data_IF_875286629917
#
_entry.id   IF_875286629917
#
_cell.length_a   1.000
_cell.length_b   1.000
_cell.length_c   1.000
_cell.angle_alpha   90.00
_cell.angle_beta   90.00
_cell.angle_gamma   90.00
#
_symmetry.space_group_name_H-M   'P 1'
#
loop_
_entity.id
_entity.type
_entity.pdbx_description
1 polymer ?
#
# COMPACT_ATOMS: atom_id res chain seq x y z
N UNK A 1 13.44 -0.19 18.49
CA UNK A 1 12.08 0.97 18.51
C UNK A 1 11.59 1.21 17.04
N UNK A 2 9.87 1.59 17.15
CA UNK A 2 9.55 2.04 16.65
C UNK A 2 10.34 3.54 16.05
N UNK A 3 10.88 4.61 15.28
CA UNK A 3 10.97 5.37 15.29
C UNK A 3 9.81 6.83 15.70
N UNK A 4 10.49 7.87 16.27
CA UNK A 4 9.37 9.05 16.23
C UNK A 4 8.83 9.74 15.07
N UNK A 5 8.04 10.84 15.54
CA UNK A 5 8.27 11.13 14.02
C UNK A 5 8.67 12.18 13.20
N UNK A 6 9.76 12.90 14.22
CA UNK A 6 10.95 13.51 14.03
C UNK A 6 12.04 12.38 13.22
N UNK A 7 12.76 11.70 13.93
CA UNK A 7 13.33 10.65 13.28
C UNK A 7 13.03 9.90 12.01
N UNK A 8 11.67 9.96 11.55
CA UNK A 8 11.37 9.50 10.11
C UNK A 8 11.27 9.81 9.54
N UNK A 9 10.75 11.62 9.57
CA UNK A 9 11.76 13.05 8.54
C UNK A 9 13.24 12.68 8.57
N UNK A 10 14.10 12.76 9.09
CA UNK A 10 15.14 12.82 9.06
C UNK A 10 15.70 11.38 8.01
N UNK A 11 14.77 9.88 8.74
CA UNK A 11 15.52 9.04 8.06
C UNK A 11 14.71 8.94 6.40
N UNK A 12 13.64 9.54 5.86
CA UNK A 12 13.07 9.60 4.89
C UNK A 12 13.86 10.77 3.77
N UNK A 13 14.54 11.59 4.32
CA UNK A 13 15.10 12.77 4.05
C UNK A 13 16.63 11.62 3.44
N UNK A 14 17.19 10.98 4.63
CA UNK A 14 18.42 10.43 3.99
C UNK A 14 18.53 9.49 3.09
N UNK A 15 16.91 8.69 2.86
CA UNK A 15 16.47 8.38 1.84
C UNK A 15 16.64 8.74 -0.04
N UNK A 16 15.85 10.01 0.09
CA UNK A 16 16.12 10.70 -0.73
C UNK A 16 17.53 11.25 -1.32
N UNK A 17 18.64 11.57 -0.50
CA UNK A 17 19.51 12.36 -0.57
C UNK A 17 20.44 10.67 -1.50
N UNK A 18 20.80 9.59 -0.73
CA UNK A 18 21.04 8.41 -1.22
C UNK A 18 20.67 7.94 -2.73
N UNK A 19 19.16 8.21 -3.07
CA UNK A 19 18.29 8.02 -3.72
C UNK A 19 19.17 8.35 -5.39
N UNK A 20 19.47 9.93 -4.72
CA UNK A 20 19.36 10.84 -5.84
C UNK A 20 21.49 10.48 -6.15
N UNK A 21 22.10 10.22 -4.94
CA UNK A 21 23.24 9.66 -5.43
C UNK A 21 23.16 8.84 -6.24
N UNK A 22 22.18 7.56 -6.05
CA UNK A 22 22.68 6.49 -6.80
C UNK A 22 22.89 6.32 -8.70
N UNK A 23 22.21 7.61 -8.89
CA UNK A 23 21.93 8.17 -10.33
C UNK A 23 21.39 6.98 -10.79
N UNK A 24 20.37 5.87 -10.66
CA UNK A 24 19.76 5.27 -11.34
C UNK A 24 18.56 5.65 -11.38
N UNK A 25 18.23 5.26 -12.84
CA UNK A 25 17.24 5.90 -13.39
C UNK A 25 15.86 5.17 -12.54
N UNK A 26 16.20 3.91 -12.78
CA UNK A 26 14.53 3.41 -11.94
C UNK A 26 14.28 4.08 -10.31
N UNK A 27 15.06 4.17 -9.58
CA UNK A 27 14.96 4.87 -8.52
C UNK A 27 14.25 6.67 -8.61
N UNK A 28 14.51 7.03 -9.80
CA UNK A 28 13.57 8.52 -9.99
C UNK A 28 12.04 8.39 -9.80
N UNK A 29 11.46 7.23 -10.45
CA UNK A 29 10.04 6.89 -10.48
C UNK A 29 9.72 6.24 -9.06
N UNK A 30 10.42 5.91 -8.40
CA UNK A 30 10.17 5.08 -6.80
C UNK A 30 10.60 6.67 -6.13
N UNK A 31 10.94 7.72 -6.12
CA UNK A 31 11.29 9.00 -5.40
C UNK A 31 10.59 9.83 -5.73
N UNK A 32 9.70 9.76 -6.67
CA UNK A 32 8.67 10.21 -7.14
C UNK A 32 7.22 9.79 -6.54
N UNK A 33 7.06 8.65 -6.32
CA UNK A 33 6.14 7.83 -5.78
C UNK A 33 6.14 8.02 -4.45
N UNK A 34 7.13 7.60 -3.54
CA UNK A 34 7.17 8.30 -1.95
C UNK A 34 6.95 9.63 -2.04
N UNK A 35 7.90 10.54 -2.29
CA UNK A 35 7.54 11.83 -2.58
C UNK A 35 5.91 12.24 -2.54
N UNK A 36 5.54 11.78 -3.42
CA UNK A 36 3.92 12.30 -3.02
C UNK A 36 3.20 11.51 -2.17
N UNK A 37 3.39 10.37 -1.27
CA UNK A 37 2.70 10.14 -0.77
C UNK A 37 3.64 10.21 0.59
N UNK A 38 4.03 11.16 1.08
CA UNK A 38 5.25 11.20 1.94
C UNK A 38 4.64 11.69 3.01
N UNK A 39 3.43 12.46 3.67
CA UNK A 39 2.17 13.02 4.11
C UNK A 39 1.81 11.74 4.96
N UNK A 40 1.33 10.26 4.41
CA UNK A 40 0.51 9.38 4.76
C UNK A 40 1.95 8.40 5.06
N UNK A 41 2.77 8.59 4.64
CA UNK A 41 4.12 7.81 5.15
C UNK A 41 4.51 8.47 6.71
N UNK A 42 4.86 9.13 6.83
CA UNK A 42 5.23 9.93 7.93
C UNK A 42 4.05 9.60 9.08
N UNK A 43 2.45 10.34 8.90
CA UNK A 43 1.34 9.86 9.22
C UNK A 43 1.22 8.72 10.28
N UNK A 44 1.81 7.48 9.65
CA UNK A 44 1.80 6.44 10.31
C UNK A 44 2.65 6.11 12.04
N UNK A 45 3.83 7.26 11.50
CA UNK A 45 4.73 6.90 13.00
C UNK A 45 3.65 7.65 14.04
N UNK A 46 2.54 8.46 13.25
CA UNK A 46 1.28 9.19 14.57
C UNK A 46 0.58 8.33 15.07
N UNK A 47 -0.33 8.26 13.99
CA UNK A 47 -1.51 7.08 14.30
C UNK A 47 -1.28 5.40 14.12
N UNK A 48 -0.16 4.93 13.93
CA UNK A 48 0.42 3.37 13.36
C UNK A 48 -0.87 2.76 12.79
N UNK A 49 -1.74 3.63 11.93
CA UNK A 49 -2.74 2.94 10.96
C UNK A 49 -2.61 2.43 9.69
N UNK A 50 -2.55 1.11 9.95
CA UNK A 50 -1.47 0.22 8.90
C UNK A 50 -2.20 0.14 7.39
N UNK A 51 -1.40 -0.23 6.52
CA UNK A 51 -3.04 -0.89 5.27
C UNK A 51 -3.22 -2.61 5.34
N UNK A 52 -2.80 -2.79 6.54
CA UNK A 52 -3.22 -4.06 6.99
C UNK A 52 -5.00 -4.97 6.24
N UNK A 53 -5.46 -4.01 6.83
CA UNK A 53 -6.72 -4.12 6.46
C UNK A 53 -7.26 -4.21 4.97
N UNK A 54 -6.85 -3.19 4.89
CA UNK A 54 -6.83 -2.98 2.57
C UNK A 54 -6.27 -4.21 2.33
N UNK A 55 -4.67 -4.66 2.84
CA UNK A 55 -4.10 -5.88 2.00
C UNK A 55 -4.90 -7.20 2.45
N UNK A 56 -5.27 -7.44 3.27
CA UNK A 56 -6.24 -8.14 3.88
C UNK A 56 -7.89 -8.30 3.10
N UNK A 57 -8.18 -7.37 2.89
CA UNK A 57 -9.14 -7.48 1.87
C UNK A 57 -9.21 -7.35 0.23
N UNK A 58 -7.89 -7.16 0.03
CA UNK A 58 -7.46 -7.40 -1.59
C UNK A 58 -6.96 -8.59 -1.85
N UNK A 59 -6.33 -9.27 -0.56
CA UNK A 59 -6.24 -11.03 -0.89
C UNK A 59 -7.59 -11.60 -0.82
N UNK A 60 -8.19 -11.34 0.24
CA UNK A 60 -9.64 -12.10 -0.07
C UNK A 60 -10.29 -11.81 -1.33
N UNK A 61 -10.40 -10.81 -1.82
CA UNK A 61 -10.91 -10.48 -3.05
C UNK A 61 -10.42 -10.92 -4.44
N UNK A 62 -8.96 -10.99 -4.37
CA UNK A 62 -7.89 -11.88 -4.89
C UNK A 62 -8.28 -13.47 -5.05
N UNK A 63 -8.55 -13.92 -4.22
CA UNK A 63 -8.98 -15.35 -3.91
C UNK A 63 -10.03 -15.56 -4.63
N UNK A 64 -10.93 -15.03 -4.17
CA UNK A 64 -12.61 -14.80 -4.90
C UNK A 64 -12.51 -15.30 -6.12
N UNK A 65 -11.82 -13.85 -6.59
CA UNK A 65 -11.99 -13.90 -8.17
C UNK A 65 -10.69 -15.07 -8.76
N UNK A 66 -9.84 -15.82 -8.04
CA UNK A 66 -9.06 -17.11 -8.87
C UNK A 66 -9.88 -18.04 -8.41
N UNK A 67 -10.61 -18.55 -7.52
CA UNK A 67 -11.85 -19.46 -7.26
C UNK A 67 -12.83 -19.60 -8.77
N UNK A 68 -13.38 -18.07 -8.48
CA UNK A 68 -14.60 -17.57 -9.95
C UNK A 68 -14.32 -17.82 -11.31
N UNK A 69 -13.72 -18.97 -11.72
CA UNK A 69 -13.16 -19.21 -12.81
C UNK A 69 -14.17 -18.71 -14.07
N UNK A 70 -14.29 -18.27 -15.18
CA UNK A 70 -15.20 -18.32 -16.06
C UNK A 70 -16.56 -17.11 -15.53
N UNK A 71 -16.21 -16.24 -14.30
CA UNK A 71 -17.08 -14.93 -14.25
C UNK A 71 -16.64 -13.54 -15.58
N UNK A 72 -17.84 -13.43 -16.38
CA UNK A 72 -17.14 -12.71 -17.52
C UNK A 72 -17.53 -11.46 -17.33
N UNK A 73 -18.69 -10.97 -16.35
CA UNK A 73 -18.79 -9.46 -15.68
C UNK A 73 -18.62 -9.33 -14.61
N UNK A 74 -18.02 -8.26 -14.15
CA UNK A 74 -17.46 -7.26 -13.07
C UNK A 74 -18.72 -7.16 -12.03
N UNK A 75 -19.92 -6.88 -12.02
CA UNK A 75 -20.98 -7.41 -11.38
C UNK A 75 -21.64 -8.65 -10.51
N UNK A 76 -20.93 -9.73 -11.63
CA UNK A 76 -20.92 -11.22 -10.33
C UNK A 76 -19.86 -11.38 -9.86
N UNK A 77 -18.74 -10.56 -9.63
CA UNK A 77 -17.58 -10.83 -8.92
C UNK A 77 -18.12 -9.91 -7.69
N UNK A 78 -18.54 -8.65 -8.27
CA UNK A 78 -18.63 -7.70 -6.78
C UNK A 78 -19.80 -8.31 -5.94
N UNK A 79 -20.55 -9.23 -6.24
CA UNK A 79 -21.78 -9.73 -5.66
C UNK A 79 -20.99 -10.79 -4.99
N UNK A 80 -20.05 -11.66 -5.46
CA UNK A 80 -19.45 -12.76 -4.57
C UNK A 80 -18.52 -12.14 -3.40
N UNK A 81 -17.88 -11.20 -4.32
CA UNK A 81 -16.76 -10.06 -2.60
C UNK A 81 -17.98 -9.99 -2.04
N UNK A 82 -19.01 -9.12 -1.98
CA UNK A 82 -20.06 -8.99 -1.29
C UNK A 82 -20.76 -10.19 -0.11
N UNK A 83 -21.30 -10.64 -0.72
CA UNK A 83 -21.80 -12.05 0.08
C UNK A 83 -20.26 -12.68 0.83
N UNK A 84 -19.36 -12.52 -0.06
CA UNK A 84 -18.03 -13.57 1.41
C UNK A 84 -17.73 -12.30 2.28
N UNK A 85 -17.97 -11.31 2.33
CA UNK A 85 -17.20 -10.37 3.27
C UNK A 85 -18.58 -10.71 4.53
N UNK A 86 -19.69 -10.63 3.82
CA UNK A 86 -20.88 -10.50 4.85
C UNK A 86 -21.36 -11.77 5.60
N UNK A 87 -20.52 -13.17 4.79
CA UNK A 87 -21.04 -14.01 5.48
C UNK A 87 -19.99 -14.83 6.55
N UNK A 88 -19.77 -13.71 7.42
CA UNK A 88 -18.70 -14.10 8.43
C UNK A 88 -19.71 -13.38 9.23
#
# INVERSE_FOLDING_TARGET
QIPDVKESIQALNNWYENVSQSKLNLFYRAKGTVKRWEQHIINYFKTRITNGFAEGLNNKIKLIKRIGYGVPKVENLKRRVFLSLLSI
#
